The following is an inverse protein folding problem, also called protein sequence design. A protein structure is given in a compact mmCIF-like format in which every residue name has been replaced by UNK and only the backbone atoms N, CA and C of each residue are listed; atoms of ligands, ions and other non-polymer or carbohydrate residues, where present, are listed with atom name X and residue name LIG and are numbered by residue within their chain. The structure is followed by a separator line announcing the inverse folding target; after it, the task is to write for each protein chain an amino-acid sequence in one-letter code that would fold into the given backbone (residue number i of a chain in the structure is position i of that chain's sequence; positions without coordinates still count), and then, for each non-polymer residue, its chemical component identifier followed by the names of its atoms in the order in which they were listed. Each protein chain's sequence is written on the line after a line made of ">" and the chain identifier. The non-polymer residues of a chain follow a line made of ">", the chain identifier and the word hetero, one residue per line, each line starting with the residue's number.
data_IF_663176665471
#
_entry.id   IF_663176665471
#
_cell.length_a   1.000
_cell.length_b   1.000
_cell.length_c   1.000
_cell.angle_alpha   90.00
_cell.angle_beta   90.00
_cell.angle_gamma   90.00
#
_symmetry.space_group_name_H-M   'P 1'
#
loop_
_entity.id
_entity.type
_entity.pdbx_description
1 polymer ?
#
# COMPACT_ATOMS: atom_id res chain seq x y z
N UNK A 1 -4.29 -2.39 43.40
CA UNK A 1 -4.78 -1.08 43.57
C UNK A 1 -5.18 -0.25 42.53
N UNK A 2 -6.58 -0.59 42.29
CA UNK A 2 -7.27 0.35 40.48
C UNK A 2 -7.61 1.94 41.14
N UNK A 3 -6.74 2.74 40.69
CA UNK A 3 -7.09 3.49 40.38
C UNK A 3 -8.23 4.19 38.83
N UNK A 4 -9.69 4.41 39.35
CA UNK A 4 -10.40 4.85 38.67
C UNK A 4 -10.41 6.65 37.62
N UNK A 5 -9.94 6.54 36.42
CA UNK A 5 -10.16 7.52 36.10
C UNK A 5 -11.42 8.46 36.11
N UNK A 6 -12.17 9.29 36.68
CA UNK A 6 -13.73 10.18 36.97
C UNK A 6 -13.48 10.74 35.39
N UNK A 7 -14.62 10.41 34.76
CA UNK A 7 -15.44 11.48 33.50
C UNK A 7 -15.83 13.10 33.93
N UNK A 8 -15.05 13.67 33.39
CA UNK A 8 -15.66 15.15 34.02
C UNK A 8 -17.16 15.06 32.62
N UNK A 9 -18.40 15.18 33.29
CA UNK A 9 -19.51 15.55 32.71
C UNK A 9 -19.93 17.28 32.99
N UNK A 10 -19.84 17.74 31.28
CA UNK A 10 -20.17 19.08 31.31
C UNK A 10 -21.95 19.27 31.23
N UNK A 11 -22.41 19.83 32.05
CA UNK A 11 -23.68 20.37 32.03
C UNK A 11 -23.72 21.30 31.15
N UNK A 12 -24.68 21.78 30.65
CA UNK A 12 -25.10 23.08 30.01
C UNK A 12 -26.53 23.46 30.01
N UNK A 13 -26.74 23.52 31.68
CA UNK A 13 -28.53 24.12 32.04
C UNK A 13 -28.86 25.12 31.23
N UNK A 14 -29.56 24.96 29.96
CA UNK A 14 -30.53 26.53 29.93
C UNK A 14 -31.83 26.97 30.63
N UNK A 15 -32.03 27.68 31.22
CA UNK A 15 -32.99 27.56 32.12
C UNK A 15 -33.96 29.17 31.30
N UNK A 16 -34.79 28.71 30.95
CA UNK A 16 -35.97 29.47 30.47
C UNK A 16 -36.80 29.76 31.43
N UNK A 17 -37.43 31.24 32.06
CA UNK A 17 -37.99 31.38 32.66
C UNK A 17 -39.22 32.32 32.06
N UNK A 18 -40.75 31.93 32.40
CA UNK A 18 -41.80 32.24 31.90
C UNK A 18 -42.54 32.82 32.85
N UNK A 19 -42.81 34.18 33.22
CA UNK A 19 -43.90 35.19 34.04
C UNK A 19 -45.05 34.73 34.02
N UNK A 20 -45.33 34.16 35.13
CA UNK A 20 -46.91 34.46 35.05
C UNK A 20 -47.15 34.94 36.88
N UNK A 21 -48.11 35.85 36.11
CA UNK A 21 -48.59 36.98 37.56
C UNK A 21 -49.20 36.08 38.67
N UNK A 22 -48.60 36.57 40.19
CA UNK A 22 -49.18 36.25 41.25
C UNK A 22 -48.84 35.28 42.18
N UNK A 23 -47.89 35.57 43.28
CA UNK A 23 -47.64 34.93 44.24
C UNK A 23 -47.92 33.43 44.35
N UNK A 24 -46.48 32.59 44.30
CA UNK A 24 -45.74 31.12 44.68
C UNK A 24 -44.68 30.88 43.36
N UNK A 25 -43.30 31.22 43.60
CA UNK A 25 -42.49 30.20 42.25
C UNK A 25 -42.42 29.07 42.91
N UNK A 26 -42.87 27.87 41.97
CA UNK A 26 -42.57 26.74 42.06
C UNK A 26 -41.68 25.75 40.28
N UNK A 27 -40.55 25.92 41.24
CA UNK A 27 -39.68 25.60 40.16
C UNK A 27 -39.94 24.53 39.86
N UNK A 28 -40.35 24.16 38.73
CA UNK A 28 -40.67 22.55 37.87
C UNK A 28 -39.46 22.12 36.83
N UNK A 29 -38.40 21.29 37.46
CA UNK A 29 -37.17 20.93 36.82
C UNK A 29 -37.70 19.78 35.69
N UNK A 30 -38.21 20.34 35.12
CA UNK A 30 -38.52 19.32 33.97
C UNK A 30 -36.85 18.60 33.42
N UNK A 31 -36.08 17.46 33.91
CA UNK A 31 -35.22 16.36 32.63
C UNK A 31 -35.93 16.01 31.76
N UNK A 32 -35.72 16.58 30.67
CA UNK A 32 -35.50 16.04 29.25
C UNK A 32 -34.33 15.33 29.26
N UNK A 33 -34.25 14.35 29.59
CA UNK A 33 -33.24 13.27 29.43
C UNK A 33 -33.24 13.18 27.63
N UNK A 34 -32.70 14.09 27.18
CA UNK A 34 -32.29 13.47 25.45
C UNK A 34 -31.29 12.57 25.76
N UNK A 35 -31.86 11.79 25.36
CA UNK A 35 -31.59 10.22 25.21
C UNK A 35 -30.33 10.59 23.62
N UNK A 36 -29.31 11.10 24.56
CA UNK A 36 -28.29 10.86 23.18
C UNK A 36 -27.57 9.24 23.25
N UNK A 37 -28.41 9.37 22.02
CA UNK A 37 -28.38 7.41 21.57
C UNK A 37 -26.64 8.14 21.42
N UNK A 38 -25.50 7.96 22.16
CA UNK A 38 -23.99 7.04 22.34
C UNK A 38 -23.81 6.23 20.84
N UNK A 39 -23.61 6.25 20.20
CA UNK A 39 -23.10 5.24 19.02
C UNK A 39 -22.39 4.24 19.90
N UNK A 40 -22.79 2.85 20.49
CA UNK A 40 -22.05 2.16 20.61
C UNK A 40 -20.74 2.42 19.78
N UNK A 41 -19.42 2.73 20.14
CA UNK A 41 -18.56 2.81 19.24
C UNK A 41 -17.96 1.31 19.31
N UNK A 42 -18.43 0.47 18.03
CA UNK A 42 -17.39 -0.85 17.64
C UNK A 42 -16.03 -0.57 18.67
N UNK A 43 -15.98 -1.78 19.10
CA UNK A 43 -14.59 -2.00 19.42
C UNK A 43 -13.26 -1.42 18.60
N UNK A 44 -12.45 -0.63 19.31
CA UNK A 44 -11.38 -0.07 18.82
C UNK A 44 -10.01 -0.93 18.54
N UNK A 45 -10.03 -2.25 19.18
CA UNK A 45 -9.62 -3.56 18.49
C UNK A 45 -9.82 -4.21 17.17
N UNK A 46 -8.76 -5.12 16.57
CA UNK A 46 -8.80 -5.80 15.46
C UNK A 46 -9.17 -7.51 16.27
N UNK A 47 -9.84 -8.38 15.25
CA UNK A 47 -9.46 -9.63 15.89
C UNK A 47 -8.39 -10.15 15.72
N UNK A 48 -8.08 -9.68 14.69
CA UNK A 48 -6.68 -10.60 13.92
C UNK A 48 -5.61 -9.29 12.82
N UNK A 49 -4.16 -9.24 13.29
CA UNK A 49 -3.54 -8.38 12.65
C UNK A 49 -3.92 -8.37 10.88
N UNK A 50 -4.60 -8.86 10.26
CA UNK A 50 -4.97 -8.91 8.89
C UNK A 50 -6.13 -8.05 8.80
N UNK A 51 -6.79 -7.51 9.99
CA UNK A 51 -7.89 -6.88 9.63
C UNK A 51 -7.33 -5.11 9.76
N UNK A 52 -6.03 -4.56 10.60
CA UNK A 52 -5.45 -3.27 10.65
C UNK A 52 -4.95 -3.31 9.49
N UNK A 53 -5.20 -3.63 8.10
CA UNK A 53 -4.66 -3.43 6.91
C UNK A 53 -5.81 -2.19 6.28
N UNK A 54 -4.84 -1.37 5.88
CA UNK A 54 -5.46 -0.27 5.65
C UNK A 54 -5.32 1.23 6.34
N UNK A 55 -6.14 2.04 6.06
CA UNK A 55 -6.30 3.42 6.20
C UNK A 55 -5.30 3.83 7.00
N UNK A 56 -4.34 4.17 5.61
CA UNK A 56 -2.82 4.30 6.08
C UNK A 56 -2.96 6.09 5.87
N UNK A 57 -1.73 6.84 6.24
CA UNK A 57 -1.94 8.48 6.14
C UNK A 57 -1.58 8.79 4.74
N UNK A 58 -2.23 10.05 4.77
CA UNK A 58 -1.78 11.12 3.24
C UNK A 58 -1.24 12.14 3.91
N UNK A 59 0.18 12.42 3.67
CA UNK A 59 1.44 13.16 4.30
C UNK A 59 1.37 13.40 3.16
N UNK A 60 1.23 15.22 3.44
CA UNK A 60 1.94 16.44 2.91
C UNK A 60 3.44 16.66 2.45
N UNK A 61 4.28 16.27 1.73
CA UNK A 61 5.92 16.49 1.32
C UNK A 61 5.74 17.91 0.69
N UNK A 62 6.62 18.92 1.92
CA UNK A 62 7.12 20.18 1.65
C UNK A 62 8.13 20.88 1.01
N UNK A 63 9.55 20.09 1.78
CA UNK A 63 10.88 20.19 1.25
C UNK A 63 11.79 19.59 -0.07
N UNK A 64 11.11 18.31 -0.02
CA UNK A 64 11.46 17.54 -0.91
C UNK A 64 11.06 18.14 -2.09
N UNK A 65 9.92 19.27 -2.75
CA UNK A 65 8.81 19.94 -3.43
C UNK A 65 10.24 20.52 -4.24
N UNK A 66 10.99 21.50 -3.41
CA UNK A 66 11.99 22.65 -4.10
C UNK A 66 10.98 23.49 -4.29
N UNK A 67 9.92 23.69 -3.43
CA UNK A 67 8.96 25.36 -3.69
C UNK A 67 8.33 25.03 -4.70
N UNK A 68 7.52 23.44 -5.72
CA UNK A 68 7.03 23.40 -6.46
C UNK A 68 5.88 24.26 -5.99
N UNK A 69 4.67 24.69 -7.03
CA UNK A 69 3.80 25.24 -6.77
C UNK A 69 2.12 24.62 -6.67
N UNK A 70 2.33 22.95 -6.98
CA UNK A 70 1.20 21.83 -7.21
C UNK A 70 1.64 21.61 -5.40
N UNK A 71 0.22 20.91 -4.81
CA UNK A 71 0.28 20.28 -3.86
C UNK A 71 0.68 18.54 -3.70
N UNK A 72 2.05 18.19 -3.23
CA UNK A 72 2.13 16.59 -3.45
C UNK A 72 1.57 16.20 -1.78
N UNK A 73 1.16 14.78 -1.84
CA UNK A 73 0.62 14.53 -0.80
C UNK A 73 0.79 12.49 -1.36
N UNK A 74 1.71 12.16 0.04
CA UNK A 74 2.57 10.82 0.40
C UNK A 74 1.64 10.22 0.65
N UNK A 75 0.71 8.67 -0.02
CA UNK A 75 0.19 7.68 0.88
C UNK A 75 1.17 6.80 1.19
N UNK A 76 1.18 6.88 2.93
CA UNK A 76 2.44 6.26 3.09
C UNK A 76 1.90 4.57 3.57
N UNK A 77 2.01 3.61 2.63
CA UNK A 77 1.74 2.60 2.66
C UNK A 77 2.34 1.21 3.37
N UNK A 78 3.86 2.00 3.63
CA UNK A 78 4.86 1.34 5.21
C UNK A 78 4.17 1.37 6.38
N UNK A 79 3.21 1.78 6.56
CA UNK A 79 2.49 2.03 7.74
C UNK A 79 1.23 0.75 7.43
N UNK A 80 0.67 -0.08 6.64
CA UNK A 80 0.45 -1.32 6.69
C UNK A 80 1.17 -2.26 7.82
N UNK A 81 0.37 -3.07 8.39
CA UNK A 81 1.06 -3.91 9.64
C UNK A 81 2.35 -4.85 9.16
N UNK A 82 2.27 -5.32 7.76
CA UNK A 82 3.55 -6.00 7.22
C UNK A 82 4.44 -5.20 6.57
N UNK A 83 4.30 -3.79 6.90
CA UNK A 83 4.89 -2.48 6.18
C UNK A 83 5.12 -2.22 4.71
N UNK A 84 4.02 -2.67 3.76
CA UNK A 84 4.04 -2.77 2.53
C UNK A 84 2.50 -2.23 2.40
N UNK A 85 2.48 -2.07 0.79
CA UNK A 85 1.37 -1.46 -0.04
C UNK A 85 0.67 -3.45 -0.13
N UNK A 86 1.56 -4.33 -0.33
CA UNK A 86 1.35 -5.74 -0.43
C UNK A 86 0.51 -6.25 0.61
N UNK A 87 0.33 -6.17 1.97
CA UNK A 87 -0.79 -6.39 2.79
C UNK A 87 -1.97 -6.43 2.57
N UNK A 88 -2.23 -5.40 1.91
CA UNK A 88 -3.80 -5.36 0.88
C UNK A 88 -4.16 -6.30 -0.88
N UNK A 89 -3.22 -6.68 -0.91
CA UNK A 89 -3.51 -7.90 -1.58
C UNK A 89 -3.22 -8.81 -1.10
N UNK A 90 -2.41 -9.29 -0.29
CA UNK A 90 -2.01 -10.49 0.61
C UNK A 90 -3.19 -10.84 0.87
N UNK A 91 -3.82 -10.01 1.61
CA UNK A 91 -5.23 -10.31 2.68
C UNK A 91 -6.25 -10.59 1.31
N UNK A 92 -6.34 -9.51 0.60
CA UNK A 92 -7.54 -9.60 -0.57
C UNK A 92 -7.50 -10.93 -1.01
N UNK A 93 -6.41 -11.32 -1.50
CA UNK A 93 -6.57 -12.76 -2.48
C UNK A 93 -6.88 -14.07 -1.52
N UNK A 94 -6.49 -14.38 -0.18
CA UNK A 94 -6.96 -14.86 0.63
C UNK A 94 -8.51 -14.93 1.07
N UNK A 95 -8.93 -13.87 0.95
CA UNK A 95 -10.41 -13.81 1.21
C UNK A 95 -11.26 -13.80 0.09
N UNK A 96 -10.37 -13.82 -0.73
CA UNK A 96 -11.29 -14.01 -2.55
C UNK A 96 -11.23 -15.40 -2.34
N UNK A 97 -10.67 -16.21 -2.32
CA UNK A 97 -9.85 -17.90 -2.33
C UNK A 97 -10.96 -18.33 -0.91
N UNK A 98 -11.17 -17.72 0.41
CA UNK A 98 -12.05 -18.06 1.32
C UNK A 98 -13.76 -17.88 0.46
N UNK A 99 -13.40 -17.17 0.33
CA UNK A 99 -15.46 -16.51 -0.42
C UNK A 99 -15.70 -17.19 -1.31
N UNK A 100 -14.56 -17.63 -2.73
CA UNK A 100 -15.51 -18.61 -3.39
C UNK A 100 -14.76 -20.58 -3.10
N UNK A 101 -14.42 -20.55 -2.37
CA UNK A 101 -14.89 -21.73 -1.61
C UNK A 101 -13.47 -22.54 -2.23
N UNK A 102 -12.46 -21.80 -2.77
CA UNK A 102 -10.88 -22.38 -2.89
C UNK A 102 -10.37 -22.90 -1.79
N UNK A 103 -10.13 -21.96 -0.87
CA UNK A 103 -9.06 -22.35 0.30
C UNK A 103 -10.23 -23.18 1.43
N UNK A 104 -10.54 -23.93 1.28
CA UNK A 104 -11.14 -24.98 2.36
C UNK A 104 -10.19 -25.83 3.14
N UNK A 105 -10.53 -26.75 4.39
CA UNK A 105 -9.66 -27.16 5.49
C UNK A 105 -8.74 -27.77 4.68
N UNK A 106 -7.54 -27.79 5.36
CA UNK A 106 -6.35 -28.20 5.72
C UNK A 106 -5.57 -27.71 3.84
N UNK A 107 -5.77 -26.98 3.42
CA UNK A 107 -5.06 -26.22 1.39
C UNK A 107 -3.95 -25.30 2.40
N UNK A 108 -2.96 -25.62 1.92
CA UNK A 108 -1.88 -25.05 1.81
C UNK A 108 -1.49 -23.62 0.69
N UNK A 109 -1.35 -22.52 1.06
CA UNK A 109 -1.17 -21.51 -0.27
C UNK A 109 0.41 -21.70 -0.63
N UNK A 110 0.37 -21.53 -1.50
CA UNK A 110 1.73 -21.55 -2.54
C UNK A 110 1.78 -20.25 -3.47
N UNK A 111 2.59 -19.57 -3.52
CA UNK A 111 3.24 -18.49 -4.04
C UNK A 111 4.66 -18.10 -4.79
N UNK A 112 5.08 -17.37 -5.94
CA UNK A 112 6.39 -17.47 -6.76
C UNK A 112 6.69 -15.84 -5.68
N UNK A 113 7.70 -15.76 -4.95
CA UNK A 113 7.50 -14.12 -4.59
C UNK A 113 8.52 -14.38 -3.69
N UNK A 114 9.69 -13.25 -3.22
CA UNK A 114 10.80 -13.25 -2.41
C UNK A 114 10.89 -11.45 -1.92
N UNK A 115 9.63 -11.17 -2.38
CA UNK A 115 9.31 -9.25 -2.13
C UNK A 115 8.64 -9.27 -1.40
N UNK A 116 7.99 -8.14 -1.15
CA UNK A 116 6.85 -7.77 -0.04
C UNK A 116 5.67 -8.64 0.18
N UNK A 117 4.82 -9.26 -1.70
CA UNK A 117 4.31 -10.09 -1.48
C UNK A 117 4.08 -11.23 -0.83
N UNK A 118 5.27 -11.94 -0.69
CA UNK A 118 5.85 -12.53 -0.09
C UNK A 118 5.47 -12.69 1.63
N UNK A 119 6.04 -11.86 2.17
CA UNK A 119 5.70 -10.71 3.69
C UNK A 119 4.84 -10.72 3.45
N UNK A 120 3.68 -10.11 3.17
CA UNK A 120 2.26 -9.49 3.47
C UNK A 120 1.58 -11.56 3.41
N UNK A 121 1.84 -11.98 2.55
CA UNK A 121 0.81 -13.63 2.33
C UNK A 121 1.23 -14.12 3.82
N UNK A 122 2.66 -14.15 3.96
CA UNK A 122 3.19 -15.05 5.29
C UNK A 122 2.81 -14.49 6.51
N UNK A 123 2.39 -12.93 6.85
CA UNK A 123 2.03 -11.87 7.91
C UNK A 123 0.64 -12.22 8.25
N UNK A 124 -0.46 -12.50 6.91
CA UNK A 124 -1.57 -12.74 7.08
C UNK A 124 -2.01 -14.32 7.41
N UNK A 125 -1.12 -14.79 6.79
CA UNK A 125 -1.48 -16.90 6.60
C UNK A 125 -0.92 -16.80 8.39
N UNK A 126 -0.06 -16.19 8.53
CA UNK A 126 0.37 -16.96 10.20
C UNK A 126 -0.88 -16.30 11.18
N UNK A 127 -1.43 -14.84 10.66
CA UNK A 127 -2.15 -14.78 11.59
C UNK A 127 -3.53 -15.04 11.20
N UNK A 128 -4.11 -16.02 10.14
CA UNK A 128 -5.30 -16.62 10.88
C UNK A 128 -5.23 -18.34 10.37
N UNK A 129 -3.66 -19.09 10.84
CA UNK A 129 -3.39 -20.20 11.21
C UNK A 129 -3.24 -21.10 9.41
N UNK A 130 -3.19 -20.41 8.18
CA UNK A 130 -3.04 -20.79 6.98
C UNK A 130 -1.94 -21.37 6.51
N UNK A 131 -1.39 -22.30 6.29
CA UNK A 131 -0.10 -22.96 5.94
C UNK A 131 0.29 -22.47 4.67
N UNK A 132 1.77 -21.75 4.67
CA UNK A 132 1.58 -21.11 3.17
C UNK A 132 3.27 -21.82 2.96
N UNK A 133 3.65 -22.02 1.40
CA UNK A 133 5.09 -22.14 1.10
C UNK A 133 5.62 -21.31 -0.10
N UNK A 134 6.55 -20.86 0.28
CA UNK A 134 7.14 -19.66 -0.95
C UNK A 134 7.77 -20.15 -1.52
N UNK A 135 8.26 -19.96 -3.05
CA UNK A 135 9.72 -20.42 -3.87
C UNK A 135 9.81 -18.86 -4.36
N UNK A 136 11.41 -19.45 -4.26
CA UNK A 136 12.41 -18.15 -4.40
C UNK A 136 13.63 -18.30 -5.09
N UNK A 137 14.37 -17.84 -5.82
CA UNK A 137 16.01 -18.22 -6.26
C UNK A 137 16.45 -18.06 -4.88
N UNK A 138 17.51 -18.98 -4.95
CA UNK A 138 18.48 -18.73 -3.90
C UNK A 138 19.37 -17.90 -2.86
N UNK A 139 19.37 -16.44 -4.45
CA UNK A 139 20.32 -15.66 -4.12
C UNK A 139 19.53 -14.24 -3.41
N UNK A 140 18.39 -14.52 -2.84
CA UNK A 140 17.72 -13.97 -1.87
C UNK A 140 18.30 -13.61 -0.40
N UNK A 141 18.19 -12.66 -0.12
CA UNK A 141 18.70 -11.98 0.96
C UNK A 141 18.53 -12.84 1.91
N UNK A 142 19.14 -13.11 3.20
CA UNK A 142 19.46 -13.68 4.31
C UNK A 142 17.95 -13.09 5.46
N UNK A 143 18.12 -12.35 5.18
CA UNK A 143 17.38 -11.59 6.20
C UNK A 143 15.90 -11.66 6.04
N UNK A 144 15.40 -11.56 4.50
CA UNK A 144 14.23 -12.00 3.96
C UNK A 144 13.60 -13.02 4.11
N UNK A 145 14.42 -13.98 4.24
CA UNK A 145 14.57 -15.57 4.33
C UNK A 145 13.94 -15.64 5.45
N UNK A 146 15.22 -14.99 7.04
CA UNK A 146 14.68 -15.24 8.25
C UNK A 146 13.24 -14.52 8.40
N UNK A 147 13.12 -13.14 7.97
CA UNK A 147 11.75 -12.88 7.92
C UNK A 147 10.65 -13.58 7.72
N UNK A 148 10.79 -14.32 6.62
CA UNK A 148 9.09 -15.24 6.33
C UNK A 148 9.44 -16.45 7.17
N UNK A 149 10.51 -17.05 7.44
CA UNK A 149 10.46 -18.46 8.28
C UNK A 149 10.24 -17.54 9.74
N UNK A 150 10.32 -16.71 10.02
CA UNK A 150 9.59 -16.09 11.49
C UNK A 150 8.35 -16.07 11.29
N UNK A 151 7.64 -15.79 10.25
CA UNK A 151 5.84 -15.91 10.29
C UNK A 151 5.74 -17.56 9.91
N UNK A 152 6.22 -18.40 9.77
CA UNK A 152 5.73 -20.16 9.76
C UNK A 152 6.12 -20.20 8.43
N UNK A 153 6.52 -19.31 7.47
CA UNK A 153 6.28 -19.77 5.84
C UNK A 153 7.30 -21.12 5.48
N UNK A 154 7.02 -21.76 5.04
CA UNK A 154 7.85 -22.94 4.55
C UNK A 154 8.63 -21.89 3.25
N UNK A 155 10.24 -22.93 3.09
CA UNK A 155 10.72 -22.32 2.23
C UNK A 155 11.00 -22.62 1.10
N UNK A 156 11.12 -22.86 -0.10
CA UNK A 156 11.51 -23.65 -1.34
C UNK A 156 12.45 -22.78 -2.15
N UNK A 157 13.94 -22.84 -1.92
CA UNK A 157 14.66 -22.13 -2.80
C UNK A 157 14.99 -22.95 -4.08
N UNK A 158 14.60 -22.25 -5.28
CA UNK A 158 15.17 -22.61 -6.40
C UNK A 158 16.64 -22.04 -6.87
N UNK A 159 17.09 -22.64 -7.86
CA UNK A 159 18.00 -22.22 -8.86
C UNK A 159 18.32 -20.69 -9.24
N UNK A 160 19.82 -20.17 -8.73
CA UNK A 160 20.05 -19.03 -8.77
C UNK A 160 19.59 -18.17 -10.36
N UNK A 161 20.49 -18.83 -10.99
CA UNK A 161 20.27 -18.83 -12.59
C UNK A 161 19.16 -18.88 -13.15
N UNK A 162 18.30 -19.33 -12.69
CA UNK A 162 17.22 -19.52 -13.74
C UNK A 162 15.84 -18.07 -12.70
N UNK A 163 16.05 -17.51 -11.92
CA UNK A 163 16.08 -16.55 -11.11
C UNK A 163 14.32 -16.47 -11.11
N UNK A 164 13.83 -15.51 -11.08
CA UNK A 164 11.97 -15.67 -10.95
C UNK A 164 11.47 -16.51 -11.20
N UNK A 165 11.60 -16.70 -12.78
CA UNK A 165 11.54 -17.73 -13.94
C UNK A 165 10.91 -19.13 -13.31
N UNK A 166 12.17 -19.38 -12.74
CA UNK A 166 12.37 -20.50 -12.14
C UNK A 166 11.26 -21.10 -10.37
N UNK A 167 11.22 -19.88 -10.03
CA UNK A 167 10.50 -19.56 -8.69
C UNK A 167 9.05 -19.90 -9.37
N UNK A 168 8.53 -19.28 -10.00
CA UNK A 168 7.42 -19.35 -10.83
C UNK A 168 7.00 -20.65 -11.55
N UNK A 169 7.63 -21.31 -11.81
CA UNK A 169 7.64 -22.38 -12.87
C UNK A 169 7.43 -23.93 -11.50
N UNK A 170 8.67 -23.42 -10.50
CA UNK A 170 8.11 -24.67 -9.03
C UNK A 170 7.02 -24.14 -8.30
N UNK A 171 6.56 -23.13 -8.18
CA UNK A 171 5.11 -22.89 -7.29
C UNK A 171 3.85 -23.31 -8.57
N UNK A 172 4.07 -23.21 -9.67
CA UNK A 172 3.30 -24.09 -10.88
C UNK A 172 3.03 -25.65 -10.48
N UNK A 173 4.67 -25.89 -10.58
CA UNK A 173 4.39 -27.50 -10.31
C UNK A 173 4.05 -27.84 -8.50
N UNK A 174 4.37 -27.23 -7.88
CA UNK A 174 3.89 -27.82 -6.83
C UNK A 174 2.21 -27.36 -6.83
N UNK A 175 1.44 -26.77 -7.40
CA UNK A 175 -0.07 -26.49 -7.48
C UNK A 175 -0.31 -27.44 -8.09
N UNK A 176 0.50 -27.93 -9.00
CA UNK A 176 -0.43 -28.86 -10.14
C UNK A 176 -0.16 -30.60 -9.84
N UNK A 177 0.84 -30.29 -8.79
CA UNK A 177 1.20 -31.81 -7.92
C UNK A 177 -0.08 -32.57 -7.12
N UNK A 178 -0.86 -31.68 -6.61
CA UNK A 178 -2.19 -31.82 -5.87
C UNK A 178 -3.07 -30.67 -5.44
N UNK A 179 -4.02 -30.20 -6.40
CA UNK A 179 -4.96 -28.96 -6.56
C UNK A 179 -5.78 -29.27 -6.01
N UNK A 180 -6.01 -30.20 -4.74
CA UNK A 180 -6.93 -30.39 -3.90
C UNK A 180 -6.14 -29.94 -2.38
N UNK A 181 -4.77 -29.99 -2.16
CA UNK A 181 -3.74 -29.57 -1.24
C UNK A 181 -2.85 -27.83 -1.49
N UNK A 182 -3.21 -27.49 -2.45
CA UNK A 182 -2.16 -26.47 -2.93
C UNK A 182 -3.00 -25.39 -3.59
N UNK A 183 -3.05 -23.98 -3.25
CA UNK A 183 -3.74 -22.96 -3.94
C UNK A 183 -2.60 -22.17 -4.37
N UNK A 184 -2.47 -21.76 -5.72
CA UNK A 184 -1.74 -21.06 -5.90
C UNK A 184 -1.97 -19.40 -6.28
N UNK A 185 -1.83 -18.46 -5.75
CA UNK A 185 -2.67 -16.90 -5.74
C UNK A 185 -2.59 -16.15 -6.88
N UNK A 186 -1.44 -16.10 -7.44
CA UNK A 186 -1.11 -15.63 -8.71
C UNK A 186 -1.09 -14.28 -8.64
N UNK A 187 -0.40 -13.52 -8.24
CA UNK A 187 -0.24 -11.65 -7.57
C UNK A 187 -0.59 -10.94 -9.08
N UNK A 188 0.04 -11.76 -10.13
CA UNK A 188 -0.07 -10.64 -11.21
C UNK A 188 -1.40 -11.05 -12.50
N UNK A 189 -2.04 -12.24 -12.10
CA UNK A 189 -2.93 -12.31 -12.66
C UNK A 189 -4.26 -12.30 -11.94
N UNK A 190 -4.41 -12.10 -10.13
CA UNK A 190 -5.79 -12.47 -9.34
C UNK A 190 -6.33 -10.72 -9.73
N UNK A 191 -7.61 -11.12 -10.24
CA UNK A 191 -8.27 -9.73 -9.85
C UNK A 191 -8.80 -9.40 -8.86
N UNK A 192 -8.57 -10.36 -7.27
CA UNK A 192 -8.44 -9.52 -5.80
C UNK A 192 -7.58 -8.69 -5.89
N UNK A 193 -6.30 -8.89 -6.98
CA UNK A 193 -5.56 -7.31 -6.22
C UNK A 193 -5.85 -5.78 -6.50
N UNK A 194 -5.95 -5.90 -8.36
CA UNK A 194 -6.50 -4.38 -8.32
C UNK A 194 -8.31 -4.05 -7.53
N UNK A 195 -8.78 -5.15 -7.29
CA UNK A 195 -10.27 -4.84 -6.77
C UNK A 195 -10.06 -4.41 -5.02
N UNK A 196 -9.47 -5.01 -4.43
CA UNK A 196 -8.38 -4.06 -3.29
C UNK A 196 -8.20 -2.71 -2.95
N UNK A 197 -7.75 -2.35 -4.47
CA UNK A 197 -7.24 -1.25 -4.19
C UNK A 197 -8.62 0.19 -4.93
N UNK A 198 -9.38 -0.76 -5.71
CA UNK A 198 -10.69 -0.72 -5.68
C UNK A 198 -11.45 0.13 -4.89
N UNK A 199 -11.87 -1.02 -3.99
CA UNK A 199 -12.81 -1.05 -3.04
C UNK A 199 -11.84 -0.35 -1.71
N UNK A 200 -11.00 -0.03 -1.63
CA UNK A 200 -9.99 0.42 -0.33
C UNK A 200 -8.92 1.55 -0.14
N UNK A 201 -8.20 1.51 -1.04
CA UNK A 201 -7.37 2.77 -1.63
C UNK A 201 -7.51 3.65 -2.40
N UNK A 202 -8.65 3.53 -3.09
CA UNK A 202 -9.20 4.50 -4.08
C UNK A 202 -10.07 5.59 -3.00
N UNK A 203 -10.94 4.89 -2.71
CA UNK A 203 -11.90 5.27 -1.38
C UNK A 203 -10.95 5.87 0.02
N UNK A 204 -9.47 5.42 0.11
CA UNK A 204 -9.24 5.95 1.21
C UNK A 204 -8.49 7.24 0.73
N UNK A 205 -8.02 7.91 -0.29
CA UNK A 205 -7.49 8.64 -0.93
C UNK A 205 -8.35 9.57 -1.52
N UNK A 206 -9.84 9.19 -2.03
CA UNK A 206 -10.80 9.75 -2.26
C UNK A 206 -10.96 10.85 -1.13
N UNK A 207 -11.61 10.00 0.51
CA UNK A 207 -11.38 11.07 1.26
C UNK A 207 -11.07 11.71 1.78
N UNK A 208 -9.50 10.94 1.92
CA UNK A 208 -8.46 11.97 2.86
C UNK A 208 -8.46 13.16 1.74
N UNK A 209 -8.78 13.62 0.46
CA UNK A 209 -8.37 14.71 -0.26
C UNK A 209 -9.69 15.19 -0.65
N UNK A 210 -11.00 15.03 0.07
CA UNK A 210 -12.47 15.72 -0.19
C UNK A 210 -12.51 15.36 -2.02
N UNK A 211 -12.25 14.42 -2.39
CA UNK A 211 -11.84 14.64 -3.88
C UNK A 211 -11.37 15.25 -4.61
N UNK A 212 -10.07 16.32 -4.13
CA UNK A 212 -10.00 16.94 -4.80
C UNK A 212 -8.53 16.89 -5.41
N UNK A 213 -8.30 15.27 -5.55
CA UNK A 213 -6.78 14.78 -6.45
C UNK A 213 -7.00 15.30 -8.01
N UNK A 214 -5.93 15.77 -8.36
CA UNK A 214 -5.70 15.89 -9.70
C UNK A 214 -5.07 15.06 -10.73
N UNK A 215 -3.80 14.75 -9.94
CA UNK A 215 -2.77 13.90 -10.48
C UNK A 215 -2.69 12.40 -9.62
N UNK A 216 -2.59 11.08 -10.04
CA UNK A 216 -2.27 9.83 -9.11
C UNK A 216 -0.98 9.49 -9.97
N UNK A 217 -0.13 9.36 -9.54
CA UNK A 217 1.60 8.85 -9.10
C UNK A 217 1.34 7.55 -8.40
N UNK A 218 1.83 6.37 -8.68
CA UNK A 218 2.01 5.21 -8.93
C UNK A 218 3.35 4.07 -9.30
N UNK A 219 4.26 3.75 -8.96
CA UNK A 219 5.14 2.65 -9.12
C UNK A 219 4.48 1.52 -9.57
N UNK A 220 4.87 1.04 -11.09
CA UNK A 220 3.97 -0.29 -11.42
C UNK A 220 4.83 -2.05 -11.17
N UNK A 221 3.99 -2.24 -10.03
CA UNK A 221 4.93 -3.66 -9.84
C UNK A 221 4.22 -5.08 -10.73
N UNK A 222 3.06 -5.16 -9.82
CA UNK A 222 1.92 -6.37 -10.09
C UNK A 222 0.52 -5.13 -11.33
N UNK A 223 0.73 -3.95 -11.21
CA UNK A 223 -0.44 -3.11 -11.81
C UNK A 223 -1.91 -2.70 -10.92
N UNK A 224 -1.92 -3.49 -10.03
CA UNK A 224 -3.32 -3.45 -8.85
C UNK A 224 -3.44 -2.01 -8.35
N UNK A 225 -2.33 -1.49 -7.59
CA UNK A 225 -2.91 -0.20 -7.24
C UNK A 225 -2.98 0.85 -8.48
N UNK A 226 -2.39 0.84 -9.23
CA UNK A 226 -2.67 1.61 -10.25
C UNK A 226 -4.20 1.56 -11.14
N UNK A 227 -4.20 0.31 -11.45
CA UNK A 227 -5.58 0.03 -11.75
C UNK A 227 -6.85 0.16 -10.59
N UNK A 228 -6.87 -0.09 -10.03
CA UNK A 228 -7.70 -0.27 -8.76
C UNK A 228 -7.82 1.48 -8.92
N UNK A 229 -7.39 2.30 -7.88
CA UNK A 229 -7.17 3.53 -7.75
C UNK A 229 -7.95 4.25 -8.68
N UNK A 230 -7.58 4.34 -10.18
CA UNK A 230 -7.73 4.67 -11.08
C UNK A 230 -8.84 4.76 -11.81
N UNK A 231 -9.54 3.28 -11.14
CA UNK A 231 -10.73 3.06 -11.46
C UNK A 231 -11.62 3.58 -10.62
N UNK A 232 -11.28 3.46 -9.15
CA UNK A 232 -12.49 4.17 -8.17
C UNK A 232 -12.72 5.36 -8.92
N UNK A 233 -11.88 6.39 -9.11
CA UNK A 233 -11.77 7.54 -9.20
C UNK A 233 -12.65 7.79 -10.47
N UNK A 234 -12.26 7.26 -11.50
CA UNK A 234 -12.29 7.56 -13.11
C UNK A 234 -13.96 7.37 -13.41
N UNK A 235 -14.16 6.00 -12.64
CA UNK A 235 -15.18 5.11 -13.05
C UNK A 235 -16.60 5.25 -12.04
N UNK A 236 -15.61 5.49 -11.01
CA UNK A 236 -16.94 5.52 -9.64
C UNK A 236 -17.40 6.66 -9.41
N UNK A 237 -16.27 7.41 -9.30
CA UNK A 237 -16.33 8.92 -9.22
C UNK A 237 -16.46 10.07 -10.07
N UNK A 238 -16.22 9.23 -11.09
CA UNK A 238 -17.00 10.13 -12.40
C UNK A 238 -15.73 11.85 -12.66
N UNK A 239 -14.70 11.72 -11.53
CA UNK A 239 -13.69 12.39 -12.02
C UNK A 239 -12.85 12.36 -12.94
N UNK A 240 -12.56 13.08 -13.71
CA UNK A 240 -11.16 13.15 -14.41
C UNK A 240 -10.14 13.56 -13.72
N UNK A 241 -8.80 12.46 -13.98
CA UNK A 241 -7.75 12.68 -13.14
C UNK A 241 -6.56 12.13 -14.13
N UNK A 242 -5.77 12.63 -13.53
CA UNK A 242 -4.15 12.32 -15.00
C UNK A 242 -3.02 11.07 -13.44
N UNK A 243 -3.45 9.91 -14.44
CA UNK A 243 -2.75 8.44 -13.42
C UNK A 243 -1.50 8.61 -14.37
N UNK A 244 -0.43 8.52 -13.71
CA UNK A 244 0.72 8.51 -14.12
C UNK A 244 1.28 7.20 -13.28
N UNK A 245 1.56 5.99 -14.63
CA UNK A 245 2.72 4.95 -13.80
C UNK A 245 3.77 5.08 -14.16
N UNK A 246 4.83 4.34 -13.11
CA UNK A 246 6.36 4.84 -13.11
C UNK A 246 6.94 3.39 -12.94
N UNK A 247 8.00 3.17 -14.45
CA UNK A 247 8.72 2.10 -14.58
C UNK A 247 10.04 2.26 -14.21
N UNK A 248 11.12 1.61 -13.97
CA UNK A 248 12.77 1.78 -14.28
C UNK A 248 13.37 2.42 -15.82
N UNK A 249 14.11 3.11 -16.03
CA UNK A 249 14.45 3.27 -17.61
C UNK A 249 15.49 2.12 -17.88
N UNK A 250 15.67 1.86 -17.26
CA UNK A 250 16.52 0.12 -18.08
C UNK A 250 15.41 -0.69 -18.19
N UNK A 251 14.25 -0.84 -17.64
CA UNK A 251 13.43 -2.21 -18.36
C UNK A 251 12.05 -1.31 -18.75
N UNK A 252 12.04 -0.06 -19.51
CA UNK A 252 10.68 0.38 -19.85
C UNK A 252 9.63 -0.34 -20.68
N UNK A 253 9.26 -1.47 -20.21
CA UNK A 253 8.02 -2.27 -20.43
C UNK A 253 6.91 -1.39 -21.10
N UNK A 254 6.61 -0.73 -19.77
CA UNK A 254 5.50 -0.50 -20.50
C UNK A 254 4.83 0.70 -21.37
N UNK A 255 6.40 1.79 -21.57
CA UNK A 255 6.38 1.92 -22.22
C UNK A 255 6.44 1.63 -23.97
N UNK A 256 7.64 0.67 -23.91
CA UNK A 256 7.46 -0.32 -25.08
C UNK A 256 6.15 -0.89 -25.44
N UNK A 257 5.53 -1.32 -24.44
CA UNK A 257 4.36 -2.33 -24.80
C UNK A 257 3.21 -0.80 -25.28
N UNK A 258 3.36 0.51 -24.77
CA UNK A 258 2.33 1.72 -25.31
C UNK A 258 2.44 2.08 -26.69
N UNK A 259 4.40 1.71 -26.95
CA UNK A 259 4.82 2.20 -28.41
C UNK A 259 4.28 0.77 -29.34
N UNK A 260 4.10 0.04 -29.29
CA UNK A 260 3.75 -1.23 -30.26
C UNK A 260 5.35 -1.88 -30.33
N UNK A 261 6.04 -1.75 -29.34
CA UNK A 261 7.59 -2.04 -29.50
C UNK A 261 7.48 -3.38 -29.27
N UNK A 262 8.36 -4.13 -29.43
CA UNK A 262 8.83 -5.48 -28.73
C UNK A 262 9.52 -5.06 -27.54
N UNK A 263 9.06 -5.57 -25.93
CA UNK A 263 9.68 -5.59 -24.99
C UNK A 263 11.03 -6.25 -24.85
N UNK A 264 11.88 -5.30 -24.23
CA UNK A 264 13.02 -5.68 -23.94
C UNK A 264 13.23 -5.17 -22.25
N UNK A 265 12.97 -6.12 -21.18
CA UNK A 265 13.69 -6.01 -20.44
C UNK A 265 15.04 -6.21 -20.15
N UNK A 266 15.18 -5.72 -18.78
CA UNK A 266 16.43 -5.45 -18.45
C UNK A 266 16.86 -5.11 -16.78
N UNK A 267 17.63 -5.59 -15.50
CA UNK A 267 17.95 -5.95 -15.05
C UNK A 267 18.16 -4.50 -14.59
N UNK A 268 17.81 -3.60 -13.17
CA UNK A 268 17.48 -2.85 -12.61
C UNK A 268 17.04 -2.94 -10.63
N UNK A 269 17.70 -2.12 -10.69
CA UNK A 269 18.01 -1.76 -8.80
C UNK A 269 16.99 -1.18 -7.73
N UNK A 270 15.38 -1.02 -8.59
CA UNK A 270 14.24 -0.60 -7.82
C UNK A 270 13.46 -1.46 -8.15
N UNK A 271 13.71 -2.39 -6.71
CA UNK A 271 12.89 -3.28 -6.32
C UNK A 271 11.21 -2.99 -6.13
N UNK A 272 10.35 -4.39 -6.07
CA UNK A 272 8.90 -3.96 -6.44
C UNK A 272 8.32 -2.98 -7.28
N UNK A 273 8.72 -2.47 -8.50
CA UNK A 273 8.05 -2.25 -9.62
C UNK A 273 9.35 -2.87 -11.11
N UNK A 274 8.64 -2.91 -12.27
CA UNK A 274 9.41 -3.05 -13.57
C UNK A 274 9.48 -4.59 -13.45
N UNK A 275 8.83 -5.38 -13.42
CA UNK A 275 8.44 -6.64 -13.09
C UNK A 275 9.41 -7.68 -14.30
N UNK A 276 9.16 -6.56 -15.60
CA UNK A 276 10.16 -7.15 -16.64
C UNK A 276 8.98 -7.46 -17.91
N UNK A 277 7.43 -7.80 -17.70
CA UNK A 277 6.35 -7.59 -18.46
C UNK A 277 5.56 -6.58 -18.30
N UNK A 278 4.57 -6.78 -18.76
CA UNK A 278 3.37 -5.82 -18.53
C UNK A 278 2.08 -6.77 -17.56
N UNK A 279 1.92 -6.72 -16.26
CA UNK A 279 1.06 -7.77 -15.81
C UNK A 279 -0.35 -7.10 -16.06
N UNK A 280 -1.17 -8.86 -16.05
CA UNK A 280 -1.91 -8.57 -16.33
C UNK A 280 -3.71 -7.69 -15.78
N UNK A 281 -3.17 -7.51 -14.62
CA UNK A 281 -3.67 -6.88 -13.17
C UNK A 281 -3.73 -5.24 -13.83
N UNK A 282 -3.11 -4.89 -14.91
CA UNK A 282 -2.41 -3.55 -14.85
C UNK A 282 -3.67 -3.36 -16.30
N UNK A 283 -4.13 -2.59 -16.27
CA UNK A 283 -5.61 -1.60 -17.24
C UNK A 283 -4.95 -0.52 -17.60
N UNK A 284 -4.05 -0.90 -18.80
CA UNK A 284 -3.35 0.29 -19.49
C UNK A 284 -4.15 1.74 -20.04
N UNK A 285 -5.41 1.31 -20.28
CA UNK A 285 -6.50 2.30 -20.83
C UNK A 285 -6.69 3.68 -19.75
N UNK A 286 -6.66 3.33 -18.42
CA UNK A 286 -6.21 4.05 -17.02
C UNK A 286 -5.25 4.76 -16.85
N UNK A 287 -4.01 4.36 -17.65
CA UNK A 287 -2.95 4.74 -17.72
C UNK A 287 -2.58 6.21 -18.63
N UNK A 288 -2.82 6.98 -17.92
CA UNK A 288 -2.90 8.58 -18.94
C UNK A 288 -1.00 9.08 -19.71
N UNK A 289 0.08 8.82 -18.35
CA UNK A 289 1.13 8.88 -18.80
C UNK A 289 1.93 7.71 -18.18
N UNK A 290 3.34 7.26 -19.12
CA UNK A 290 4.33 6.36 -18.30
C UNK A 290 5.22 7.69 -18.21
N UNK A 291 5.71 7.05 -16.98
CA UNK A 291 7.41 7.87 -16.74
C UNK A 291 8.35 7.16 -16.47
N UNK A 292 9.59 7.35 -16.80
CA UNK A 292 10.69 6.17 -16.45
C UNK A 292 11.88 7.17 -15.34
N UNK A 293 12.47 6.41 -14.36
CA UNK A 293 12.75 6.84 -13.25
C UNK A 293 14.25 5.83 -13.57
N UNK A 294 15.62 6.41 -13.11
CA UNK A 294 16.57 5.53 -13.25
C UNK A 294 16.82 5.31 -11.66
N UNK A 295 17.89 4.30 -11.53
CA UNK A 295 18.15 3.68 -10.67
C UNK A 295 18.84 5.14 -9.05
N UNK A 296 19.35 5.80 -10.10
CA UNK A 296 20.29 7.12 -9.47
C UNK A 296 19.15 7.62 -8.65
N UNK A 297 18.27 8.44 -9.58
CA UNK A 297 17.00 8.95 -9.20
C UNK A 297 16.25 8.26 -8.31
N UNK A 298 16.24 7.47 -8.31
CA UNK A 298 15.27 6.79 -7.38
C UNK A 298 15.90 6.88 -5.93
N UNK A 299 16.97 6.29 -6.07
CA UNK A 299 18.11 6.01 -4.48
C UNK A 299 17.97 7.66 -4.11
N UNK A 300 18.53 8.45 -4.89
CA UNK A 300 18.23 10.01 -4.36
C UNK A 300 17.43 10.91 -3.79
N UNK A 301 16.24 10.20 -4.59
CA UNK A 301 14.99 10.34 -3.93
C UNK A 301 13.92 9.88 -2.93
N UNK A 302 14.46 8.72 -2.49
CA UNK A 302 14.25 7.69 -1.19
C UNK A 302 15.11 8.95 0.04
N UNK A 303 16.47 9.01 -0.55
CA UNK A 303 17.20 9.50 0.61
C UNK A 303 16.59 10.79 1.45
N UNK A 304 16.11 12.02 -0.10
CA UNK A 304 15.82 13.20 0.08
C UNK A 304 14.58 12.54 1.06
N UNK A 305 13.67 11.65 0.76
CA UNK A 305 12.22 11.70 1.63
C UNK A 305 12.78 11.57 3.09
N UNK A 306 13.91 10.82 3.64
CA UNK A 306 14.19 10.44 4.79
C UNK A 306 15.04 11.58 5.45
N UNK A 307 15.54 12.52 4.64
CA UNK A 307 16.57 13.24 4.82
C UNK A 307 15.97 15.04 5.49
N UNK A 308 14.78 14.95 4.16
CA UNK A 308 14.12 16.33 4.29
C UNK A 308 12.28 15.85 4.60
N UNK A 309 12.31 15.08 4.60
CA UNK A 309 10.56 14.84 5.04
C UNK A 309 10.57 13.73 6.01
N UNK A 310 11.27 13.35 7.07
CA UNK A 310 11.79 12.13 7.95
C UNK A 310 10.54 10.95 7.71
N UNK A 311 10.79 10.55 6.63
CA UNK A 311 9.83 9.76 6.02
C UNK A 311 11.28 8.33 4.85
N UNK A 312 11.16 7.51 6.33
CA UNK A 312 12.77 6.54 5.36
C UNK A 312 11.60 5.36 4.79
N UNK A 313 11.86 4.98 3.75
CA UNK A 313 11.09 4.35 2.52
C UNK A 313 11.92 3.67 2.05
N UNK A 314 11.26 2.53 0.78
CA UNK A 314 11.86 2.04 0.01
C UNK A 314 12.25 3.02 -1.07
N UNK A 315 13.43 2.34 -2.23
CA UNK A 315 14.17 2.76 -3.18
C UNK A 315 12.55 3.03 -4.22
N UNK A 316 11.74 2.26 -4.89
CA UNK A 316 10.32 2.38 -5.77
C UNK A 316 9.70 4.13 -4.98
N UNK A 317 9.41 4.06 -3.47
CA UNK A 317 9.09 5.21 -3.16
C UNK A 317 9.44 6.24 -3.74
N UNK A 318 10.80 6.19 -3.20
CA UNK A 318 12.17 7.20 -3.81
C UNK A 318 11.67 7.59 -5.70
N UNK A 319 11.21 6.61 -6.57
CA UNK A 319 11.18 6.49 -7.50
C UNK A 319 9.72 6.95 -8.48
N UNK A 320 8.72 6.59 -7.25
CA UNK A 320 7.97 7.77 -7.16
C UNK A 320 7.25 9.23 -7.38
N UNK A 321 8.13 9.42 -6.16
CA UNK A 321 8.42 10.97 -5.62
C UNK A 321 8.86 11.67 -6.72
N UNK A 322 10.30 10.89 -6.99
CA UNK A 322 10.98 11.77 -8.65
C UNK A 322 9.90 12.31 -9.72
N UNK A 323 9.03 11.49 -10.01
CA UNK A 323 7.66 12.17 -10.73
C UNK A 323 6.75 12.60 -10.23
N UNK A 324 6.70 12.25 -8.75
CA UNK A 324 5.45 13.51 -8.45
C UNK A 324 5.86 14.64 -8.65
N UNK A 325 7.30 14.35 -7.87
CA UNK A 325 8.35 16.11 -7.93
C UNK A 325 8.37 16.80 -9.39
N UNK A 326 8.26 16.23 -10.44
CA UNK A 326 8.71 16.09 -11.73
C UNK A 326 7.39 16.96 -12.13
N UNK A 327 6.50 16.30 -12.10
CA UNK A 327 4.77 16.77 -12.32
C UNK A 327 4.65 18.12 -11.34
N UNK A 328 5.04 18.19 -10.00
CA UNK A 328 4.78 19.46 -9.64
C UNK A 328 5.27 20.53 -9.57
N UNK A 329 6.60 20.60 -10.31
CA UNK A 329 7.21 21.71 -11.07
C UNK A 329 6.75 22.41 -12.87
N UNK A 330 5.79 21.12 -12.88
CA UNK A 330 5.30 21.74 -13.99
C UNK A 330 4.12 22.73 -14.48
N UNK A 331 4.24 23.94 -14.77
CA UNK A 331 3.63 25.56 -14.78
C UNK A 331 1.96 25.11 -15.36
N UNK A 332 1.49 23.85 -15.70
CA UNK A 332 0.20 23.86 -15.68
C UNK A 332 -0.65 22.98 -14.72
N UNK A 333 0.56 22.47 -13.77
CA UNK A 333 0.29 21.65 -12.64
C UNK A 333 0.15 22.66 -10.92
N UNK A 334 0.18 24.16 -11.45
CA UNK A 334 -0.07 25.14 -10.32
C UNK A 334 -1.17 25.16 -9.99
N UNK A 335 -1.40 24.79 -8.63
CA UNK A 335 -2.38 24.34 -7.73
C UNK A 335 -3.08 23.17 -7.75
N UNK A 336 -2.34 22.35 -8.48
CA UNK A 336 -3.40 20.83 -8.72
C UNK A 336 -2.55 20.21 -7.53
N UNK A 337 -3.83 19.06 -6.93
CA UNK A 337 -3.26 18.32 -6.08
C UNK A 337 -2.59 16.77 -6.63
N UNK A 338 -1.58 16.77 -6.10
CA UNK A 338 -0.90 14.92 -6.64
C UNK A 338 -0.71 14.56 -5.55
N UNK A 339 -0.95 13.14 -5.68
CA UNK A 339 -1.27 12.15 -4.72
C UNK A 339 -0.26 10.89 -5.36
N UNK A 340 1.14 10.57 -4.32
CA UNK A 340 1.97 9.59 -4.94
C UNK A 340 1.86 8.59 -3.69
N UNK A 341 1.76 6.91 -4.50
CA UNK A 341 2.10 5.86 -3.22
C UNK A 341 3.23 5.98 -3.05
N UNK A 342 3.85 5.57 -1.82
CA UNK A 342 4.92 5.42 -1.15
C UNK A 342 4.88 3.77 -0.76
N UNK A 343 5.55 2.70 -1.49
CA UNK A 343 5.07 1.06 -1.55
C UNK A 343 5.00 0.57 -0.23
N UNK A 344 6.72 1.18 0.19
CA UNK A 344 6.98 0.00 1.98
C UNK A 344 7.92 1.06 2.61
N UNK A 345 8.38 0.29 3.70
CA UNK A 345 9.45 1.55 4.67
C UNK A 345 10.72 0.95 4.20
N UNK A 346 11.73 1.84 4.86
CA UNK A 346 12.78 1.74 4.33
C UNK A 346 14.09 0.56 5.16
N UNK A 347 13.36 0.05 6.25
CA UNK A 347 14.24 -0.54 6.97
C UNK A 347 14.83 -1.57 6.32
N UNK A 348 14.19 -2.17 5.82
CA UNK A 348 14.22 -3.97 5.01
C UNK A 348 14.99 -3.72 3.46
N UNK A 349 15.60 -2.21 3.79
CA UNK A 349 16.97 -2.29 2.66
C UNK A 349 17.97 -1.89 3.23
N UNK A 350 18.75 -1.65 4.22
CA UNK A 350 19.74 -1.04 5.31
C UNK A 350 20.84 -2.07 4.55
N UNK A 351 20.94 -3.07 3.91
CA UNK A 351 22.11 -4.21 3.66
C UNK A 351 21.85 -3.87 2.05
N UNK A 352 21.38 -2.37 1.35
CA UNK A 352 20.94 -2.45 0.18
C UNK A 352 21.94 -1.07 -0.15
N UNK A 353 22.05 -0.64 -1.67
CA UNK A 353 22.62 0.63 -2.39
C UNK A 353 21.91 2.07 -1.73
N UNK A 354 20.68 1.91 -1.10
CA UNK A 354 19.61 2.88 -0.59
C UNK A 354 20.96 3.31 0.97
N UNK A 355 21.38 2.79 1.69
CA UNK A 355 22.14 3.11 3.07
C UNK A 355 23.76 3.17 2.91
N UNK A 356 24.17 2.78 1.48
CA UNK A 356 25.61 2.77 1.37
C UNK A 356 25.85 4.55 1.39
N UNK A 357 25.41 5.57 1.38
CA UNK A 357 25.95 6.73 1.39
C UNK A 357 27.45 6.80 2.18
N UNK A 358 27.82 7.78 1.16
CA UNK A 358 29.15 8.26 2.19
C UNK A 358 28.88 9.13 3.67
N UNK A 359 28.03 9.60 3.57
CA UNK A 359 27.44 10.16 4.95
C UNK A 359 26.81 9.17 6.19
N UNK A 360 27.09 8.16 5.50
CA UNK A 360 26.64 6.97 6.72
C UNK A 360 27.85 5.82 6.84
N UNK A 361 28.60 5.79 5.49
CA UNK A 361 29.31 4.76 5.62
C UNK A 361 30.53 5.09 7.30
N UNK A 362 31.15 6.25 7.82
CA UNK A 362 31.61 6.43 8.73
C UNK A 362 31.04 5.70 10.20
N UNK A 363 29.79 5.50 9.79
CA UNK A 363 28.87 5.20 11.28
C UNK A 363 29.56 3.07 11.01
N UNK A 364 29.90 2.82 10.13
CA UNK A 364 30.24 1.16 10.15
C UNK A 364 31.91 0.43 9.93
N UNK A 365 32.97 1.76 10.07
CA UNK A 365 34.16 1.38 10.12
C UNK A 365 34.57 1.33 11.39
#
# INVERSE_FOLDING_TARGET
>A
MYIRLCRVIFFESSARATLLNGHHKIFTVTNTVNNIKGSCGMPHWFTDNSQSIGNTPLIRLNRITDGAPAVVLAKIEGRNPAYSVKCRIGASMIDDAEQHGLLGDGKELVEATSGNTGIALAAVAAARGIPLTLTMPEGMSLERRKLLSAYGAKLLLTEGARGMKGAIEKAEEIAASDPGRYLLLQQFTNPANPAIHERSTGPEIWNDTDGAIDIFVAGVGTGGTMTGVSRYIKHTKKKAICSVAVEPSASPVLTQQRAGEPLKPAPHKIPGIGAGFVPKNLDLSLVDDIQQVSNEEAVRYARRLAREEGIISGISCGAAVAVAVRYAKRPGNAEKMIVVILPDAGERYLSSILFEDPLTASLTA
#
